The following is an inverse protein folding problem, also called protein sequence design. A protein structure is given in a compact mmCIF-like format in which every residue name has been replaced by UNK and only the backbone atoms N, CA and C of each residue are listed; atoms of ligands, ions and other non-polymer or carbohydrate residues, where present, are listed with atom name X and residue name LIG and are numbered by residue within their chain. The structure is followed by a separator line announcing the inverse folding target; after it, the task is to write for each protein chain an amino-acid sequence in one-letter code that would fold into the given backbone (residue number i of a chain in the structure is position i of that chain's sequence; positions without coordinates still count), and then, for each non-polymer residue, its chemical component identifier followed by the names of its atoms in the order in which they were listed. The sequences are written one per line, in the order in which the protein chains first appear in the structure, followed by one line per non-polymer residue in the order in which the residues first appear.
data_IF_933980357468
#
_entry.id   IF_933980357468
#
_cell.length_a   1.000
_cell.length_b   1.000
_cell.length_c   1.000
_cell.angle_alpha   90.00
_cell.angle_beta   90.00
_cell.angle_gamma   90.00
#
_symmetry.space_group_name_H-M   'P 1'
#
loop_
_entity.id
_entity.type
_entity.pdbx_description
1 polymer ?
#
# COMPACT_ATOMS: atom_id res chain seq x y z
N UNK A 1 3.79 1.70 0.93
CA UNK A 1 2.66 0.65 1.71
C UNK A 1 2.39 1.82 2.90
N UNK A 2 1.07 1.89 3.74
CA UNK A 2 0.49 2.60 4.17
C UNK A 2 -0.19 1.87 5.62
N UNK A 3 0.47 2.07 6.66
CA UNK A 3 -0.05 1.53 7.95
C UNK A 3 -0.03 2.44 8.94
N UNK A 4 -0.88 1.98 9.70
CA UNK A 4 -1.54 2.51 11.50
C UNK A 4 -0.32 1.94 12.33
N UNK A 5 0.36 1.26 11.67
CA UNK A 5 1.26 0.17 13.04
C UNK A 5 2.36 1.17 13.46
N UNK A 6 2.66 1.15 14.64
CA UNK A 6 3.99 1.74 15.19
C UNK A 6 5.03 1.95 14.62
N UNK A 7 5.96 3.17 14.73
CA UNK A 7 7.30 3.15 13.96
C UNK A 7 8.37 1.85 14.13
N UNK A 8 8.36 1.18 15.43
CA UNK A 8 9.42 0.36 15.88
C UNK A 8 8.49 -1.11 14.62
N UNK A 9 7.20 -1.51 15.05
CA UNK A 9 6.93 -2.36 13.70
C UNK A 9 6.94 -2.24 12.57
N UNK A 10 6.71 -1.50 11.93
CA UNK A 10 6.87 -0.93 10.75
C UNK A 10 8.64 -1.17 10.11
N UNK A 11 9.35 -0.47 11.19
CA UNK A 11 11.32 -0.64 10.85
C UNK A 11 11.28 -2.03 10.78
N UNK A 12 11.04 -3.06 11.82
CA UNK A 12 10.89 -4.44 11.85
C UNK A 12 10.35 -5.38 10.75
N UNK A 13 9.20 -5.25 10.61
CA UNK A 13 8.84 -5.41 9.01
C UNK A 13 9.58 -5.35 8.32
N UNK A 14 9.88 -3.74 7.89
CA UNK A 14 10.69 -3.72 6.68
C UNK A 14 12.30 -3.92 6.45
N UNK A 15 12.65 -4.64 7.77
CA UNK A 15 13.78 -4.78 7.87
C UNK A 15 14.10 -6.82 7.56
N UNK A 16 12.94 -7.44 8.42
CA UNK A 16 12.57 -8.66 8.26
C UNK A 16 12.13 -9.18 7.00
N UNK A 17 11.81 -8.35 6.33
CA UNK A 17 11.09 -8.63 4.76
C UNK A 17 11.92 -8.24 3.78
N UNK A 18 13.43 -7.74 4.06
CA UNK A 18 14.27 -7.23 3.22
C UNK A 18 13.98 -6.08 2.47
N UNK A 19 12.66 -5.13 2.90
CA UNK A 19 11.83 -3.99 1.60
C UNK A 19 13.03 -3.16 1.75
N UNK A 20 13.97 -2.90 2.70
CA UNK A 20 14.65 -1.70 2.95
C UNK A 20 15.91 -1.60 1.71
N UNK A 21 16.33 -2.77 1.37
CA UNK A 21 17.06 -2.96 -0.10
C UNK A 21 16.17 -2.37 -1.63
N UNK A 22 15.10 -2.08 -1.37
CA UNK A 22 14.55 -1.89 -2.74
C UNK A 22 13.71 -0.43 -3.27
N UNK A 23 14.83 0.54 -3.83
CA UNK A 23 14.74 1.92 -3.95
C UNK A 23 13.61 2.01 -4.21
N UNK A 24 12.55 1.18 -4.93
CA UNK A 24 11.80 1.95 -5.76
C UNK A 24 10.03 1.57 -4.57
N UNK A 25 10.13 0.96 -3.55
CA UNK A 25 9.55 0.54 -2.56
C UNK A 25 9.43 1.76 -1.34
N UNK A 26 8.46 2.66 -0.94
CA UNK A 26 8.30 3.59 0.11
C UNK A 26 7.05 2.53 1.35
N UNK A 27 7.65 2.82 2.75
CA UNK A 27 6.71 2.25 3.70
C UNK A 27 6.33 4.03 4.33
N UNK A 28 4.83 3.82 4.72
CA UNK A 28 4.01 5.42 5.40
C UNK A 28 3.63 4.65 6.43
N UNK A 29 3.37 5.99 7.41
CA UNK A 29 3.08 5.52 8.60
C UNK A 29 2.05 6.23 8.71
N UNK A 30 0.49 5.80 9.22
CA UNK A 30 -0.13 6.90 9.36
C UNK A 30 -1.09 6.40 10.93
N UNK A 31 0.18 7.28 11.56
CA UNK A 31 -0.45 7.36 12.66
C UNK A 31 -1.86 8.17 13.68
N UNK A 32 -2.40 8.67 12.84
CA UNK A 32 -3.48 9.14 12.77
C UNK A 32 -4.72 8.58 12.10
N UNK A 33 -4.61 7.97 11.30
CA UNK A 33 -5.63 6.57 10.81
C UNK A 33 -6.52 7.62 9.53
N UNK A 34 -5.61 9.10 9.24
CA UNK A 34 -6.09 9.88 8.33
C UNK A 34 -6.18 9.83 7.08
N UNK A 35 -5.82 8.61 6.15
CA UNK A 35 -5.92 7.86 5.43
C UNK A 35 -7.16 6.80 5.02
N UNK A 36 -7.66 6.71 6.21
CA UNK A 36 -8.90 5.83 6.58
C UNK A 36 -9.86 6.89 5.89
N UNK A 37 -9.67 8.36 6.38
CA UNK A 37 -10.75 9.11 5.89
C UNK A 37 -10.73 9.83 4.68
N UNK A 38 -9.38 9.76 3.86
CA UNK A 38 -8.99 10.47 3.02
C UNK A 38 -9.22 9.64 1.62
N UNK A 39 -8.97 8.39 1.85
CA UNK A 39 -9.18 7.44 0.83
C UNK A 39 -10.87 6.68 1.03
N UNK A 40 -11.55 7.26 1.92
CA UNK A 40 -12.97 7.24 2.11
C UNK A 40 -13.42 5.74 2.35
N UNK A 41 -13.17 5.21 3.64
CA UNK A 41 -13.33 3.97 4.78
C UNK A 41 -13.09 2.60 4.12
N UNK A 42 -12.43 2.46 3.76
CA UNK A 42 -12.03 1.04 3.05
C UNK A 42 -11.78 0.17 3.79
N UNK A 43 -12.31 -1.28 4.06
CA UNK A 43 -11.61 -2.03 4.46
C UNK A 43 -10.48 -2.38 4.01
N UNK A 44 -9.17 -2.79 5.30
CA UNK A 44 -8.06 -3.14 5.52
C UNK A 44 -7.99 -4.46 4.88
N UNK A 45 -7.36 -5.21 4.19
CA UNK A 45 -6.59 -4.44 3.17
C UNK A 45 -7.15 -3.59 2.12
N UNK A 46 -6.31 -2.44 1.16
CA UNK A 46 -7.11 -2.39 -0.16
C UNK A 46 -5.82 -2.00 -0.46
N UNK A 47 -5.96 -2.00 -1.94
CA UNK A 47 -4.90 -2.21 -2.95
C UNK A 47 -5.62 -0.51 -3.67
N UNK A 48 -4.52 0.53 -4.52
CA UNK A 48 -5.02 1.55 -5.31
C UNK A 48 -4.00 1.26 -6.68
N UNK A 49 -4.41 1.69 -7.54
CA UNK A 49 -3.37 1.45 -8.89
C UNK A 49 -3.57 3.28 -9.79
N UNK A 50 -2.70 3.84 -9.71
CA UNK A 50 -2.52 5.14 -10.24
C UNK A 50 -1.87 5.08 -11.74
N UNK A 51 -2.61 6.25 -12.75
CA UNK A 51 -1.44 6.19 -13.49
C UNK A 51 -0.96 7.05 -13.67
N UNK A 52 -0.34 7.37 -15.06
CA UNK A 52 1.42 8.44 -14.65
C UNK A 52 0.80 10.08 -14.99
N UNK A 53 -0.94 9.73 -15.16
CA UNK A 53 -1.27 11.52 -14.81
C UNK A 53 -2.06 11.48 -13.46
N UNK A 54 -1.31 10.36 -12.45
CA UNK A 54 -1.95 9.86 -11.09
C UNK A 54 -3.74 10.29 -10.95
N UNK A 55 -4.32 9.17 -12.13
CA UNK A 55 -5.57 9.00 -12.07
C UNK A 55 -5.59 7.73 -11.84
N UNK A 56 -6.64 7.59 -10.77
CA UNK A 56 -6.64 6.36 -10.07
C UNK A 56 -7.36 5.56 -11.23
N UNK A 57 -7.27 4.04 -11.26
CA UNK A 57 -7.42 3.66 -12.77
C UNK A 57 -7.83 2.04 -12.02
N UNK A 58 -7.77 1.22 -10.91
CA UNK A 58 -7.90 0.49 -9.82
C UNK A 58 -8.27 0.50 -8.88
N UNK A 59 -9.39 -0.23 -7.96
CA UNK A 59 -8.88 -0.27 -6.64
C UNK A 59 -9.67 -1.66 -6.22
N UNK A 60 -8.90 -2.53 -5.37
CA UNK A 60 -9.26 -3.74 -4.97
C UNK A 60 -9.66 -3.30 -3.35
N UNK A 61 -10.55 -3.84 -2.84
CA UNK A 61 -11.35 -3.87 -1.57
C UNK A 61 -10.86 -5.17 -1.32
N UNK A 62 -10.64 -5.20 -0.05
CA UNK A 62 -10.00 -6.82 0.81
C UNK A 62 -8.64 -7.35 0.07
N UNK A 63 -8.20 -9.06 0.38
CA UNK A 63 -7.46 -8.96 -0.22
C UNK A 63 -7.15 -9.86 -1.45
N UNK A 64 -5.93 -9.04 -1.86
CA UNK A 64 -5.65 -9.36 -3.63
C UNK A 64 -4.45 -10.03 -4.19
N UNK A 65 -4.67 -11.12 -5.24
CA UNK A 65 -3.78 -12.04 -5.77
C UNK A 65 -2.85 -10.82 -6.61
N UNK A 66 -1.06 -11.25 -6.37
CA UNK A 66 -0.19 -10.82 -6.90
C UNK A 66 -0.78 -10.73 -8.76
N UNK A 67 -1.10 -11.81 -8.93
CA UNK A 67 -1.22 -12.08 -10.60
C UNK A 67 -2.55 -11.24 -11.01
N UNK A 68 -3.81 -11.18 -10.09
CA UNK A 68 -4.41 -10.04 -10.47
C UNK A 68 -4.54 -8.41 -10.46
N UNK A 69 -3.17 -7.96 -9.44
CA UNK A 69 -2.35 -6.83 -9.85
C UNK A 69 -1.37 -6.88 -10.75
N UNK A 70 -0.78 -7.68 -11.30
CA UNK A 70 -0.20 -7.94 -12.50
C UNK A 70 -0.86 -7.54 -13.78
N UNK A 71 -2.29 -8.04 -14.23
CA UNK A 71 -2.93 -7.63 -15.67
C UNK A 71 -3.50 -6.20 -15.34
N UNK A 72 -3.27 -5.83 -14.46
CA UNK A 72 -3.72 -3.68 -14.11
C UNK A 72 -2.20 -2.90 -14.52
N UNK A 73 -1.03 -3.79 -13.70
CA UNK A 73 0.14 -3.24 -14.44
C UNK A 73 0.87 -2.98 -15.84
N UNK A 74 0.29 -3.78 -16.93
CA UNK A 74 0.36 -4.20 -18.34
C UNK A 74 2.47 -4.77 -18.03
N UNK A 75 2.12 -5.67 -17.08
CA UNK A 75 3.22 -6.33 -16.72
C UNK A 75 3.36 -7.84 -17.08
#
# INVERSE_FOLDING_TARGET
MISTASRESVKDFAYNYHLLEFDNITILIDSLDGFHDIFGHNPFPTSFIYNKERKLVKQFKGEVTTEALLKYLNL
#
